data_IF_120750374843
#
_entry.id   IF_120750374843
#
_cell.length_a   1.000
_cell.length_b   1.000
_cell.length_c   1.000
_cell.angle_alpha   90.00
_cell.angle_beta   90.00
_cell.angle_gamma   90.00
#
_symmetry.space_group_name_H-M   'P 1'
#
loop_
_entity.id
_entity.type
_entity.pdbx_description
1 polymer ?
#
# COMPACT_ATOMS: atom_id res chain seq x y z
N UNK A 1 5.85 -2.26 -18.76
CA UNK A 1 5.20 -2.06 -16.93
C UNK A 1 6.26 -0.72 -16.43
N UNK A 2 6.18 -0.07 -15.44
CA UNK A 2 6.79 1.19 -14.91
C UNK A 2 8.05 0.56 -14.21
N UNK A 3 8.97 0.45 -15.20
CA UNK A 3 10.54 -0.02 -14.58
C UNK A 3 10.95 0.45 -13.57
N UNK A 4 10.47 2.18 -13.30
CA UNK A 4 10.82 3.17 -12.05
C UNK A 4 10.66 2.55 -11.13
N UNK A 5 11.41 3.59 -9.94
CA UNK A 5 11.52 3.08 -8.83
C UNK A 5 9.85 3.93 -8.35
N UNK A 6 9.64 2.76 -7.32
CA UNK A 6 8.42 3.15 -6.93
C UNK A 6 8.47 2.28 -5.65
N UNK A 7 7.43 3.41 -4.70
CA UNK A 7 7.22 2.90 -3.19
C UNK A 7 6.50 1.56 -3.17
N UNK A 8 7.25 0.81 -2.11
CA UNK A 8 6.50 -0.64 -2.23
C UNK A 8 5.11 -0.44 -2.19
N UNK A 9 4.56 0.25 -1.16
CA UNK A 9 2.99 0.57 -0.76
C UNK A 9 2.10 0.05 -1.99
N UNK A 10 2.67 1.00 -3.00
CA UNK A 10 2.09 1.13 -3.84
C UNK A 10 1.62 -0.42 -4.40
N UNK A 11 2.63 -1.33 -4.76
CA UNK A 11 2.15 -3.02 -5.24
C UNK A 11 1.28 -3.60 -4.34
N UNK A 12 1.08 -3.27 -2.46
CA UNK A 12 0.20 -3.56 -1.53
C UNK A 12 -0.87 -2.95 -1.60
N UNK A 13 -1.03 -1.86 -2.47
CA UNK A 13 -2.42 -1.43 -2.40
C UNK A 13 -3.10 -1.19 -3.92
N UNK A 14 -2.29 -1.13 -5.02
CA UNK A 14 -3.00 -0.82 -5.94
C UNK A 14 -2.89 -2.49 -6.64
N UNK A 15 -3.71 -3.19 -7.70
CA UNK A 15 -3.66 -4.35 -8.51
C UNK A 15 -3.18 -3.88 -9.88
N UNK A 16 -1.67 -4.40 -10.15
CA UNK A 16 -0.76 -3.67 -11.63
C UNK A 16 -0.89 -4.61 -12.67
N UNK A 17 -1.42 -4.07 -13.54
CA UNK A 17 -1.09 -5.08 -14.61
C UNK A 17 0.35 -5.36 -15.22
N UNK A 18 0.28 -7.47 -15.19
CA UNK A 18 1.72 -7.92 -15.12
C UNK A 18 2.41 -8.54 -13.79
N UNK A 19 1.50 -8.55 -12.89
CA UNK A 19 2.01 -8.74 -11.41
C UNK A 19 0.52 -9.34 -10.94
N UNK A 20 1.22 -10.29 -10.09
CA UNK A 20 -0.01 -11.60 -9.65
C UNK A 20 -0.61 -10.81 -8.46
N UNK A 21 -1.67 -11.29 -8.73
CA UNK A 21 -2.33 -11.06 -7.52
C UNK A 21 -2.12 -11.60 -6.06
N UNK A 22 -2.22 -10.48 -4.80
CA UNK A 22 -1.35 -10.47 -3.32
C UNK A 22 -1.16 -12.29 -2.92
N UNK A 23 -2.97 -13.04 -3.06
CA UNK A 23 -3.33 -14.24 -2.54
C UNK A 23 -3.12 -15.36 -3.68
N UNK A 24 -2.29 -15.15 -4.56
CA UNK A 24 -2.12 -16.23 -5.65
C UNK A 24 -1.38 -15.94 -6.84
N UNK A 25 -0.04 -16.53 -6.19
CA UNK A 25 0.64 -15.77 -7.04
C UNK A 25 0.65 -16.45 -8.34
N UNK A 26 -0.30 -17.33 -9.17
CA UNK A 26 -0.29 -17.87 -10.44
C UNK A 26 -1.40 -16.97 -10.86
N UNK A 27 -1.92 -16.19 -10.71
CA UNK A 27 -3.36 -14.84 -11.23
C UNK A 27 -1.99 -14.31 -11.70
N UNK A 28 -1.84 -13.43 -12.71
CA UNK A 28 -1.23 -12.88 -13.17
C UNK A 28 -2.50 -11.77 -13.78
N UNK A 29 -2.61 -10.50 -12.90
CA UNK A 29 -3.51 -9.67 -13.50
C UNK A 29 -3.24 -9.06 -15.08
N UNK A 30 -3.86 -8.87 -15.95
CA UNK A 30 -3.31 -8.28 -16.87
C UNK A 30 -4.91 -7.54 -17.95
N UNK A 31 -4.53 -6.88 -18.64
CA UNK A 31 -5.88 -6.48 -19.60
C UNK A 31 -7.07 -7.69 -20.49
N UNK A 32 -6.27 -8.73 -20.44
CA UNK A 32 -7.06 -9.63 -20.90
C UNK A 32 -7.62 -10.57 -20.24
N UNK A 33 -7.18 -10.67 -18.48
CA UNK A 33 -7.69 -11.36 -17.85
C UNK A 33 -9.23 -11.16 -16.76
N UNK A 34 -9.98 -11.41 -17.25
CA UNK A 34 -11.36 -10.95 -16.45
C UNK A 34 -10.90 -10.73 -14.87
N UNK A 35 -10.65 -10.00 -14.20
CA UNK A 35 -10.53 -9.57 -12.96
C UNK A 35 -10.71 -8.70 -12.75
N UNK A 36 -11.22 -7.70 -13.90
CA UNK A 36 -11.81 -6.05 -13.94
C UNK A 36 -13.49 -6.92 -14.14
N UNK A 37 -14.30 -6.61 -13.09
CA UNK A 37 -15.59 -6.50 -14.58
C UNK A 37 -15.56 -6.10 -15.72
N UNK A 38 -15.34 -4.82 -15.83
CA UNK A 38 -15.48 -4.11 -16.94
C UNK A 38 -14.48 -3.04 -17.17
N UNK A 39 -13.37 -3.77 -17.84
CA UNK A 39 -12.31 -2.95 -17.89
C UNK A 39 -12.39 -1.55 -18.44
N UNK A 40 -13.10 -1.50 -19.50
CA UNK A 40 -13.45 -0.54 -20.60
C UNK A 40 -14.03 0.66 -19.58
N UNK A 41 -14.49 0.46 -18.57
CA UNK A 41 -15.42 1.05 -17.63
C UNK A 41 -15.14 1.64 -16.50
N UNK A 42 -14.73 0.61 -16.00
CA UNK A 42 -14.05 0.77 -14.17
C UNK A 42 -12.64 0.58 -14.68
N UNK A 43 -12.13 0.49 -15.67
CA UNK A 43 -10.73 0.60 -15.59
C UNK A 43 -9.97 -1.02 -15.25
N UNK A 44 -8.49 -0.96 -15.03
CA UNK A 44 -7.75 -2.08 -15.28
C UNK A 44 -7.25 -1.84 -13.72
N UNK A 45 -7.18 -0.96 -13.02
CA UNK A 45 -6.56 -1.32 -11.60
C UNK A 45 -7.49 -1.36 -10.71
N UNK A 46 -7.10 -1.79 -9.67
CA UNK A 46 -8.25 -2.11 -8.16
C UNK A 46 -7.63 -2.35 -6.64
N UNK A 47 -8.08 -2.21 -6.15
CA UNK A 47 -7.16 -1.78 -4.81
C UNK A 47 -7.39 -3.18 -4.09
N UNK A 48 -6.03 -3.20 -3.90
CA UNK A 48 -5.46 -4.72 -3.12
C UNK A 48 -6.01 -4.48 -1.33
N UNK A 49 -6.17 -3.22 -1.13
CA UNK A 49 -6.87 -2.79 0.45
C UNK A 49 -7.69 -3.62 1.02
N UNK A 50 -8.02 -4.30 1.91
CA UNK A 50 -9.14 -4.82 2.77
C UNK A 50 -9.60 -6.30 1.89
N UNK A 51 -8.89 -6.66 1.17
CA UNK A 51 -9.25 -7.90 0.37
C UNK A 51 -8.64 -9.04 1.49
N UNK A 52 -10.00 -10.02 1.17
CA UNK A 52 -9.42 -11.29 2.08
C UNK A 52 -8.98 -12.24 1.45
N UNK A 53 -8.06 -13.00 1.85
CA UNK A 53 -7.21 -13.92 1.38
C UNK A 53 -8.27 -15.34 1.21
N UNK A 54 -8.40 -15.41 -0.50
CA UNK A 54 -9.38 -16.92 -0.42
C UNK A 54 -9.01 -17.92 0.34
N UNK A 55 -8.28 -18.78 1.19
CA UNK A 55 -8.16 -19.40 2.01
C UNK A 55 -8.92 -19.35 3.77
N UNK A 56 -8.74 -18.04 3.34
CA UNK A 56 -9.86 -16.95 5.20
C UNK A 56 -11.52 -16.69 4.49
N UNK A 57 -11.89 -16.82 3.24
CA UNK A 57 -13.37 -17.08 3.53
C UNK A 57 -14.10 -16.91 4.18
N UNK A 58 -13.90 -18.50 4.44
CA UNK A 58 -14.89 -19.41 5.53
C UNK A 58 -14.69 -18.84 7.15
N UNK A 59 -13.64 -18.23 7.10
CA UNK A 59 -14.01 -17.59 8.71
C UNK A 59 -14.25 -16.53 8.66
N UNK A 60 -13.73 -15.20 7.55
CA UNK A 60 -14.08 -14.12 7.73
C UNK A 60 -15.54 -13.50 7.25
N UNK A 61 -15.82 -14.21 6.20
CA UNK A 61 -17.25 -14.00 5.31
C UNK A 61 -18.56 -14.82 5.66
N UNK A 62 -19.74 -14.19 6.42
CA UNK A 62 -20.71 -14.85 6.44
C UNK A 62 -21.64 -14.62 4.91
N UNK A 63 -21.82 -16.00 4.69
CA UNK A 63 -22.63 -15.92 3.37
C UNK A 63 -23.93 -15.78 3.52
N UNK A 64 -25.07 -15.22 2.80
CA UNK A 64 -26.04 -15.27 3.13
C UNK A 64 -26.28 -14.09 2.39
N UNK A 65 -28.14 -13.39 1.94
CA UNK A 65 -28.50 -12.46 1.40
C UNK A 65 -28.03 -11.05 0.81
N UNK A 66 -27.29 -10.82 2.18
CA UNK A 66 -26.08 -9.96 1.82
C UNK A 66 -25.16 -10.40 3.03
N UNK A 67 -23.72 -10.69 1.66
CA UNK A 67 -22.86 -11.03 2.48
C UNK A 67 -22.03 -9.76 3.61
N UNK A 68 -21.62 -10.27 4.95
CA UNK A 68 -21.51 -9.80 6.17
C UNK A 68 -20.00 -10.42 5.89
N UNK A 69 -18.86 -9.47 6.84
CA UNK A 69 -17.32 -9.89 7.59
C UNK A 69 -17.28 -9.76 8.55
N UNK A 70 -16.73 -10.31 9.55
CA UNK A 70 -15.94 -10.14 10.84
C UNK A 70 -14.85 -9.60 11.03
N UNK A 71 -14.51 -9.25 9.55
CA UNK A 71 -12.78 -8.40 9.27
C UNK A 71 -12.92 -7.08 10.56
N UNK A 72 -12.08 -6.93 10.98
CA UNK A 72 -11.89 -5.42 11.72
C UNK A 72 -11.96 -4.47 11.07
N UNK A 73 -12.66 -3.67 10.79
CA UNK A 73 -12.24 -2.10 9.98
C UNK A 73 -11.17 -0.95 10.38
N UNK A 74 -10.20 -0.95 10.10
CA UNK A 74 -8.75 -0.36 10.76
C UNK A 74 -9.76 1.19 10.39
N UNK A 75 -9.70 2.09 11.11
CA UNK A 75 -10.47 3.64 11.46
C UNK A 75 -8.79 4.57 11.46
N UNK A 76 -8.17 4.18 12.76
CA UNK A 76 -6.65 5.25 12.49
C UNK A 76 -5.76 3.94 12.90
N UNK A 77 -4.57 4.47 12.68
CA UNK A 77 -3.66 3.31 12.24
C UNK A 77 -2.95 4.14 13.14
N UNK A 78 -1.55 3.80 14.10
CA UNK A 78 -0.39 4.37 14.80
C UNK A 78 0.30 5.06 13.76
N UNK A 79 0.52 4.64 12.45
CA UNK A 79 1.14 5.19 11.31
C UNK A 79 0.15 6.99 11.24
N UNK A 80 -1.28 6.96 11.23
CA UNK A 80 -2.03 8.07 11.25
C UNK A 80 -1.85 9.21 12.17
N UNK A 81 -1.48 8.46 13.79
CA UNK A 81 -1.29 9.56 14.89
C UNK A 81 0.21 10.02 14.64
N UNK A 82 1.25 9.03 14.15
CA UNK A 82 2.51 9.93 13.69
C UNK A 82 2.30 10.65 12.76
N UNK A 83 1.72 10.73 12.03
CA UNK A 83 1.90 12.15 10.62
C UNK A 83 0.98 13.05 11.25
N UNK A 84 -0.17 12.97 12.25
CA UNK A 84 -0.61 14.00 12.58
C UNK A 84 0.20 14.63 13.53
N UNK A 85 1.06 13.87 14.45
CA UNK A 85 2.02 14.45 15.79
C UNK A 85 3.04 14.94 14.50
N UNK A 86 3.71 14.76 13.52
CA UNK A 86 4.31 15.30 12.41
C UNK A 86 4.18 16.74 12.01
N UNK A 87 2.75 16.54 12.02
CA UNK A 87 2.33 17.77 11.38
C UNK A 87 1.72 19.08 12.48
N UNK A 88 1.74 18.66 13.26
CA UNK A 88 1.65 19.51 14.88
C UNK A 88 2.80 20.39 14.92
N UNK A 89 3.86 19.18 14.78
CA UNK A 89 5.70 19.94 15.01
C UNK A 89 5.69 20.92 13.98
N UNK A 90 5.78 20.56 12.50
CA UNK A 90 5.67 21.27 11.87
C UNK A 90 5.61 22.90 12.11
N UNK A 91 3.78 22.73 12.41
CA UNK A 91 3.07 23.77 12.77
C UNK A 91 4.26 24.81 13.85
N UNK A 92 4.36 24.00 15.13
CA UNK A 92 5.40 24.55 16.02
C UNK A 92 6.81 25.07 15.69
N UNK A 93 7.64 24.75 14.36
CA UNK A 93 8.65 25.23 13.70
C UNK A 93 9.37 23.88 14.08
N UNK A 94 9.10 22.88 14.79
CA UNK A 94 9.77 21.57 14.87
C UNK A 94 10.14 21.07 13.67
N UNK A 95 10.67 21.45 12.00
CA UNK A 95 10.94 20.82 11.43
C UNK A 95 11.16 19.24 11.53
N UNK A 96 12.41 19.14 11.88
CA UNK A 96 13.64 17.94 12.57
C UNK A 96 12.80 16.91 13.12
N UNK A 97 12.25 17.38 14.17
CA UNK A 97 11.18 16.33 14.65
C UNK A 97 9.81 16.02 14.31
N UNK A 98 9.77 16.63 12.93
CA UNK A 98 8.39 16.36 12.30
C UNK A 98 8.93 15.33 11.15
N UNK A 99 9.96 15.49 10.51
CA UNK A 99 10.84 14.55 9.66
C UNK A 99 11.27 13.59 10.08
N UNK A 100 11.42 13.06 11.19
CA UNK A 100 12.25 12.05 12.13
C UNK A 100 10.85 11.01 11.64
N UNK A 101 9.15 11.32 12.15
CA UNK A 101 8.41 10.70 12.73
C UNK A 101 7.98 10.27 11.29
N UNK A 102 7.97 10.79 10.25
CA UNK A 102 7.86 11.06 8.95
C UNK A 102 8.70 9.89 7.85
N UNK A 103 9.88 10.25 8.61
CA UNK A 103 11.09 8.51 8.18
C UNK A 103 10.83 7.38 8.98
N UNK A 104 10.63 7.63 10.23
CA UNK A 104 10.18 6.24 10.77
C UNK A 104 9.01 5.28 10.31
N UNK A 105 7.82 6.19 9.94
CA UNK A 105 6.66 5.50 8.88
C UNK A 105 7.52 4.76 7.10
N UNK A 106 8.60 6.17 6.70
CA UNK A 106 9.15 5.37 5.46
C UNK A 106 10.23 4.15 5.70
N UNK A 107 10.67 4.22 6.84
CA UNK A 107 11.85 3.49 6.82
C UNK A 107 10.55 2.03 7.58
N UNK A 108 10.01 1.89 8.33
CA UNK A 108 8.85 1.09 8.25
C UNK A 108 8.17 0.58 6.80
N UNK A 109 7.72 1.10 5.80
CA UNK A 109 7.53 0.91 4.23
C UNK A 109 8.45 0.33 3.23
N UNK A 110 9.72 0.84 3.77
CA UNK A 110 10.49 0.44 2.95
C UNK A 110 10.93 -1.33 3.72
N UNK A 111 11.13 -1.62 4.54
CA UNK A 111 11.52 -3.15 5.27
C UNK A 111 10.38 -4.05 5.09
N UNK A 112 8.43 -3.53 4.80
CA UNK A 112 7.54 -4.32 4.96
C UNK A 112 7.15 -4.92 3.86
N UNK A 113 7.76 -5.52 3.11
CA UNK A 113 7.99 -6.03 1.62
C UNK A 113 8.13 -7.65 1.71
N UNK A 114 7.91 -8.63 2.48
CA UNK A 114 7.68 -9.73 2.70
C UNK A 114 6.31 -10.53 1.30
N UNK A 115 5.36 -9.77 1.79
CA UNK A 115 4.26 -10.36 0.39
C UNK A 115 5.05 -10.57 -0.90
N UNK A 116 5.80 -9.43 -1.05
CA UNK A 116 5.85 -9.06 -2.17
C UNK A 116 7.75 -9.02 -2.86
N UNK A 117 8.38 -9.93 -2.27
CA UNK A 117 10.11 -9.69 -1.93
C UNK A 117 10.52 -10.53 -3.30
N UNK A 118 9.77 -11.33 -3.99
CA UNK A 118 10.71 -11.89 -5.50
C UNK A 118 9.68 -10.71 -6.56
N UNK A 119 9.23 -9.91 -5.80
CA UNK A 119 8.90 -8.92 -7.53
C UNK A 119 9.73 -7.57 -7.68
N UNK A 120 11.26 -7.69 -7.45
CA UNK A 120 12.59 -6.95 -8.33
C UNK A 120 12.84 -7.84 -8.99
N UNK A 121 13.22 -9.30 -8.17
CA UNK A 121 13.83 -10.74 -8.86
C UNK A 121 12.67 -11.29 -10.34
N UNK A 122 11.74 -11.48 -10.03
CA UNK A 122 10.62 -12.07 -11.28
C UNK A 122 10.20 -11.18 -12.26
N UNK A 123 9.32 -10.01 -11.55
CA UNK A 123 8.79 -8.83 -12.59
C UNK A 123 9.32 -7.40 -12.60
N UNK A 124 10.87 -7.30 -12.23
CA UNK A 124 11.75 -6.09 -12.42
C UNK A 124 11.46 -5.09 -11.79
N UNK A 125 11.11 -5.08 -10.88
CA UNK A 125 10.34 -3.99 -10.68
C UNK A 125 11.58 -3.20 -9.47
N UNK A 126 11.20 -2.04 -8.84
CA UNK A 126 12.58 -1.70 -7.91
C UNK A 126 11.79 -0.74 -7.14
N UNK A 127 12.34 -1.20 -5.98
CA UNK A 127 11.47 -0.43 -4.70
C UNK A 127 12.48 0.99 -4.29
N UNK A 128 11.55 1.86 -4.28
CA UNK A 128 12.21 3.29 -3.57
C UNK A 128 11.14 3.71 -2.29
N UNK A 129 11.90 3.19 -1.33
CA UNK A 129 11.06 4.31 -0.44
C UNK A 129 12.33 5.08 0.44
N UNK A 130 13.07 5.97 0.15
CA UNK A 130 14.20 6.31 1.19
C UNK A 130 13.49 7.50 1.96
N UNK A 131 14.65 7.67 3.31
CA UNK A 131 14.14 8.82 4.20
C UNK A 131 14.84 9.78 3.33
N UNK A 132 14.03 11.09 4.27
CA UNK A 132 13.96 12.63 3.95
C UNK A 132 15.39 12.36 4.63
N UNK A 133 16.68 13.51 3.72
CA UNK A 133 17.78 13.82 4.47
C UNK A 133 17.96 15.56 4.07
N UNK A 134 18.72 15.96 5.30
CA UNK A 134 18.77 17.12 5.21
C UNK A 134 17.97 18.10 6.17
N UNK A 135 18.00 19.49 6.21
CA UNK A 135 16.95 20.37 7.41
C UNK A 135 15.92 20.88 6.07
N UNK A 136 14.67 21.03 6.71
CA UNK A 136 13.77 21.44 5.80
C UNK A 136 13.14 22.55 6.73
N UNK A 137 12.19 23.39 6.03
CA UNK A 137 11.34 24.42 6.69
C UNK A 137 9.95 24.15 6.53
N UNK A 138 9.55 24.87 7.39
CA UNK A 138 7.55 24.76 7.44
C UNK A 138 7.40 24.84 6.76
N UNK A 139 7.37 24.83 5.87
CA UNK A 139 6.86 24.81 3.96
C UNK A 139 7.22 23.51 3.19
N UNK A 140 8.82 23.33 3.41
CA UNK A 140 8.87 22.24 2.75
C UNK A 140 8.27 20.72 4.09
N UNK A 141 8.18 21.11 4.87
CA UNK A 141 7.58 20.02 5.50
C UNK A 141 6.34 19.21 5.31
N UNK A 142 5.11 20.57 5.44
CA UNK A 142 3.46 20.66 5.37
C UNK A 142 3.77 20.30 3.78
#
# INVERSE_FOLDING_TARGET
MATDNADPRLFLTVGLTGLPYMFNSNFIMDRTSNWSRSGGLYGYYVTLKQNVDPALIGQYLIKGSFWATSMNRIVFRYADVLLERAEALAQLGKSDQAIALVNQIRSRAASSTQMISNYPTKYGVKFYCKNYTGSYDKAQTL
#
